data_IF_526849525078
#
_entry.id   IF_526849525078
#
_cell.length_a   1.000
_cell.length_b   1.000
_cell.length_c   1.000
_cell.angle_alpha   90.00
_cell.angle_beta   90.00
_cell.angle_gamma   90.00
#
_symmetry.space_group_name_H-M   'P 1'
#
loop_
_entity.id
_entity.type
_entity.pdbx_description
1 polymer ?
#
# COMPACT_ATOMS: atom_id res chain seq x y z
N UNK A 1 -43.64 65.34 44.77
CA UNK A 1 -42.16 64.99 44.61
C UNK A 1 -41.82 63.49 44.59
N UNK A 2 -40.98 63.86 43.76
CA UNK A 2 -40.45 62.92 42.25
C UNK A 2 -38.63 62.20 43.75
N UNK A 3 -38.85 61.05 43.89
CA UNK A 3 -37.68 60.48 44.14
C UNK A 3 -36.61 59.50 42.92
N UNK A 4 -36.08 60.00 42.37
CA UNK A 4 -35.42 59.15 41.88
C UNK A 4 -34.49 58.02 41.62
N UNK A 5 -34.56 56.93 41.82
CA UNK A 5 -33.82 55.83 41.99
C UNK A 5 -32.74 55.41 40.97
N UNK A 6 -31.45 55.78 41.59
CA UNK A 6 -30.34 55.41 40.74
C UNK A 6 -30.11 54.36 41.03
N UNK A 7 -29.68 53.30 40.09
CA UNK A 7 -29.70 52.09 39.67
C UNK A 7 -28.05 51.91 38.70
N UNK A 8 -27.27 51.38 40.08
CA UNK A 8 -25.68 51.28 39.54
C UNK A 8 -25.51 49.90 38.65
N UNK A 9 -25.42 49.25 37.51
CA UNK A 9 -24.69 48.35 37.10
C UNK A 9 -23.33 47.74 37.45
N UNK A 10 -23.44 46.64 38.14
CA UNK A 10 -22.46 46.49 38.14
C UNK A 10 -21.54 45.54 36.95
N UNK A 11 -20.88 45.38 36.16
CA UNK A 11 -20.17 44.67 35.39
C UNK A 11 -19.13 44.04 35.95
N UNK A 12 -19.69 42.91 35.80
CA UNK A 12 -18.66 41.15 36.05
C UNK A 12 -18.21 40.89 35.14
N UNK A 13 -16.79 41.14 35.01
CA UNK A 13 -16.17 41.08 33.68
C UNK A 13 -15.71 39.24 33.76
N UNK A 14 -16.35 38.41 32.97
CA UNK A 14 -16.13 36.68 33.26
C UNK A 14 -14.54 36.45 31.94
N UNK A 15 -13.82 36.58 32.84
CA UNK A 15 -12.51 36.19 32.20
C UNK A 15 -12.96 34.43 31.43
N UNK A 16 -12.57 34.99 30.19
CA UNK A 16 -12.68 33.42 29.39
C UNK A 16 -11.36 33.05 29.52
N UNK A 17 -10.96 31.98 30.33
CA UNK A 17 -9.75 31.14 30.40
C UNK A 17 -9.94 30.25 28.66
N UNK A 18 -9.56 30.59 27.53
CA UNK A 18 -9.00 30.07 27.05
C UNK A 18 -8.32 28.87 27.22
N UNK A 19 -8.49 27.76 27.49
CA UNK A 19 -7.92 26.51 27.14
C UNK A 19 -7.00 26.37 25.90
N UNK A 20 -5.96 26.60 25.39
CA UNK A 20 -5.30 25.80 24.78
C UNK A 20 -4.55 24.27 24.74
N UNK A 21 -5.26 23.76 24.17
CA UNK A 21 -5.50 22.12 24.08
C UNK A 21 -3.58 21.91 22.98
N UNK A 22 -2.81 21.57 23.94
CA UNK A 22 -1.72 21.58 23.39
C UNK A 22 -2.02 20.11 22.71
N UNK A 23 -2.58 19.66 21.83
CA UNK A 23 -2.70 18.22 20.90
C UNK A 23 -1.56 18.71 19.55
N UNK A 24 0.06 18.20 20.02
CA UNK A 24 0.90 18.57 19.59
C UNK A 24 1.13 17.23 18.75
N UNK A 25 -0.22 16.80 17.29
CA UNK A 25 0.50 15.65 16.72
C UNK A 25 1.02 16.14 15.45
N UNK A 26 2.36 14.80 15.55
CA UNK A 26 2.98 14.74 14.41
C UNK A 26 2.42 15.54 13.25
N UNK A 27 3.03 16.29 12.44
CA UNK A 27 2.14 17.03 10.84
C UNK A 27 2.17 15.75 10.27
N UNK A 28 1.11 16.20 9.65
CA UNK A 28 0.28 14.90 8.74
C UNK A 28 1.11 15.20 7.52
N UNK A 29 1.87 14.21 7.04
CA UNK A 29 2.08 13.77 5.77
C UNK A 29 1.58 14.31 4.71
N UNK A 30 2.40 14.54 3.69
CA UNK A 30 1.49 15.47 2.75
C UNK A 30 0.97 14.54 1.87
N UNK A 31 -0.14 14.69 0.98
CA UNK A 31 -0.82 13.94 0.08
C UNK A 31 0.30 13.52 -1.30
N UNK A 32 -0.15 12.09 -1.69
CA UNK A 32 1.17 11.91 -3.18
C UNK A 32 0.40 13.25 -4.59
N UNK A 33 1.63 13.82 -4.63
CA UNK A 33 1.20 14.98 -5.68
C UNK A 33 1.66 14.98 -7.34
N UNK A 34 2.23 13.85 -7.81
CA UNK A 34 2.84 13.57 -9.10
C UNK A 34 2.93 11.75 -9.17
N UNK A 35 2.25 11.51 -9.99
CA UNK A 35 2.95 10.08 -10.96
C UNK A 35 3.45 10.24 -12.05
N UNK A 36 5.02 9.94 -12.03
CA UNK A 36 5.86 10.50 -13.58
C UNK A 36 5.83 8.91 -14.15
N UNK A 37 5.60 8.87 -15.11
CA UNK A 37 5.78 7.40 -15.72
C UNK A 37 7.36 7.01 -16.46
N UNK A 38 7.63 6.41 -16.06
CA UNK A 38 9.32 5.86 -17.08
C UNK A 38 8.48 5.43 -18.60
N UNK A 39 9.28 5.80 -19.44
CA UNK A 39 9.13 5.58 -21.22
C UNK A 39 9.36 3.99 -21.15
N UNK A 40 8.63 3.12 -21.63
CA UNK A 40 8.83 2.06 -21.74
C UNK A 40 9.65 1.69 -22.95
N UNK A 41 10.16 2.43 -23.95
CA UNK A 41 9.97 1.88 -25.17
C UNK A 41 11.34 1.65 -25.41
N UNK A 42 11.60 0.74 -25.97
CA UNK A 42 13.21 0.59 -26.15
C UNK A 42 14.03 -0.71 -24.60
N UNK A 43 13.55 -0.45 -23.76
CA UNK A 43 13.63 -1.25 -22.47
C UNK A 43 13.71 -2.84 -23.21
N UNK A 44 14.86 -2.95 -22.88
CA UNK A 44 15.67 -4.15 -22.99
C UNK A 44 14.44 -5.46 -21.78
N UNK A 45 14.40 -6.94 -22.23
CA UNK A 45 13.54 -7.62 -21.08
C UNK A 45 14.88 -7.59 -19.70
N UNK A 46 14.15 -8.32 -18.60
CA UNK A 46 15.46 -7.96 -17.37
C UNK A 46 15.95 -6.06 -16.96
N UNK A 47 15.10 -5.65 -17.51
CA UNK A 47 16.22 -3.89 -17.10
C UNK A 47 15.14 -3.96 -15.53
N UNK A 48 16.30 -3.43 -15.27
CA UNK A 48 15.95 -2.86 -13.71
C UNK A 48 15.42 -1.22 -13.77
N UNK A 49 14.13 -0.44 -13.33
CA UNK A 49 14.14 0.94 -13.52
C UNK A 49 14.03 1.34 -12.30
N UNK A 50 14.31 0.65 -11.05
CA UNK A 50 14.63 1.35 -10.10
C UNK A 50 15.79 1.81 -9.82
N UNK A 51 16.20 2.86 -9.02
CA UNK A 51 17.11 3.18 -8.41
C UNK A 51 18.07 2.83 -7.73
N UNK A 52 17.97 1.68 -6.81
CA UNK A 52 18.42 0.48 -6.12
C UNK A 52 19.35 1.17 -5.29
N UNK A 53 18.71 2.44 -4.37
CA UNK A 53 19.30 2.58 -3.39
C UNK A 53 20.24 2.14 -2.30
N UNK A 54 21.30 1.98 -1.67
CA UNK A 54 21.33 1.95 0.01
C UNK A 54 20.18 2.38 0.86
N UNK A 55 19.80 1.74 1.56
CA UNK A 55 19.26 2.35 3.20
C UNK A 55 17.55 2.29 2.57
N UNK A 56 17.33 2.25 1.14
CA UNK A 56 15.77 2.49 1.06
C UNK A 56 14.96 1.35 1.26
N UNK A 57 13.32 1.54 1.29
CA UNK A 57 12.59 -0.19 1.71
C UNK A 57 12.44 -0.84 0.18
N UNK A 58 12.69 -1.47 -0.22
CA UNK A 58 12.49 -2.53 -0.80
C UNK A 58 12.04 -3.62 -0.93
N UNK A 59 10.77 -4.26 -1.79
CA UNK A 59 9.69 -5.05 -1.74
C UNK A 59 8.98 -5.36 -3.20
N UNK A 60 8.87 -6.81 -3.22
CA UNK A 60 7.87 -7.05 -4.26
C UNK A 60 6.79 -7.47 -3.77
N UNK A 61 5.74 -7.23 -4.52
CA UNK A 61 4.14 -7.63 -4.51
C UNK A 61 3.74 -8.63 -5.42
N UNK A 62 3.11 -9.70 -5.17
CA UNK A 62 2.29 -10.36 -5.99
C UNK A 62 1.05 -10.68 -5.56
N UNK A 63 0.09 -11.41 -6.11
CA UNK A 63 -1.56 -11.49 -5.63
C UNK A 63 -1.86 -12.83 -6.54
N UNK A 64 -2.83 -13.42 -6.16
CA UNK A 64 -3.51 -14.37 -6.92
C UNK A 64 -2.16 -15.58 -7.26
N UNK A 65 -1.60 -15.98 -6.60
CA UNK A 65 -0.36 -16.60 -7.19
C UNK A 65 -0.82 -17.95 -7.10
N UNK A 66 -1.38 -18.64 -5.74
CA UNK A 66 -1.79 -19.58 -5.22
C UNK A 66 -1.93 -21.31 -6.16
N UNK A 67 -1.48 -21.44 -7.28
CA UNK A 67 -1.88 -22.00 -8.13
C UNK A 67 -0.96 -23.51 -8.62
N UNK A 68 -0.03 -23.22 -7.65
CA UNK A 68 0.93 -24.71 -8.20
C UNK A 68 1.27 -25.00 -9.36
N UNK A 69 0.80 -23.85 -10.50
CA UNK A 69 1.23 -23.73 -12.23
C UNK A 69 2.72 -23.50 -12.11
N UNK A 70 2.64 -24.01 -13.71
CA UNK A 70 4.10 -23.21 -14.41
C UNK A 70 3.81 -21.86 -14.61
N UNK A 71 2.89 -21.17 -14.43
CA UNK A 71 2.58 -19.45 -14.57
C UNK A 71 3.18 -19.65 -13.22
N UNK A 72 3.21 -19.59 -12.07
CA UNK A 72 3.41 -18.99 -11.17
C UNK A 72 5.01 -19.74 -10.73
N UNK A 73 5.55 -20.84 -11.13
CA UNK A 73 6.74 -20.95 -11.03
C UNK A 73 7.41 -19.88 -12.03
N UNK A 74 7.49 -19.54 -13.56
CA UNK A 74 8.14 -18.85 -14.02
C UNK A 74 7.86 -17.30 -13.64
N UNK A 75 6.82 -16.77 -12.76
CA UNK A 75 6.89 -15.76 -12.16
C UNK A 75 8.05 -16.00 -10.79
N UNK A 76 7.90 -16.45 -10.18
CA UNK A 76 8.95 -17.17 -8.90
C UNK A 76 10.37 -17.05 -9.53
N UNK A 77 10.60 -17.66 -10.68
CA UNK A 77 12.17 -17.30 -11.02
C UNK A 77 12.71 -16.35 -11.56
N UNK A 78 11.49 -15.40 -12.18
CA UNK A 78 11.87 -14.37 -12.88
C UNK A 78 11.69 -13.13 -11.16
N UNK A 79 11.33 -13.33 -10.39
CA UNK A 79 11.54 -12.84 -9.07
C UNK A 79 13.04 -12.93 -8.59
N UNK A 80 13.57 -14.27 -8.40
CA UNK A 80 14.55 -14.96 -7.92
C UNK A 80 15.57 -13.99 -8.78
N UNK A 81 15.34 -14.18 -9.84
CA UNK A 81 16.38 -13.40 -10.91
C UNK A 81 16.75 -11.68 -10.56
N UNK A 82 15.42 -11.16 -10.62
CA UNK A 82 15.41 -10.02 -10.11
C UNK A 82 15.86 -9.90 -8.79
N UNK A 83 15.70 -10.36 -7.52
CA UNK A 83 16.61 -10.45 -6.35
C UNK A 83 17.75 -10.30 -6.38
N UNK A 84 18.64 -11.03 -7.01
CA UNK A 84 20.00 -11.36 -7.47
C UNK A 84 20.48 -9.53 -7.30
N UNK A 85 19.68 -8.71 -8.11
CA UNK A 85 20.47 -7.49 -7.98
C UNK A 85 19.24 -6.52 -7.86
N UNK A 86 18.60 -6.53 -7.09
CA UNK A 86 17.91 -5.61 -6.59
C UNK A 86 17.21 -6.94 -5.13
N UNK A 87 17.99 -6.62 -4.09
CA UNK A 87 18.08 -7.38 -3.02
C UNK A 87 16.41 -6.94 -2.41
N UNK A 88 15.43 -7.36 -2.38
CA UNK A 88 14.11 -6.95 -1.51
C UNK A 88 13.98 -8.19 -0.22
N UNK A 89 14.09 -7.35 0.85
CA UNK A 89 13.85 -8.04 1.88
C UNK A 89 12.59 -9.16 2.15
N UNK A 90 12.01 -8.76 1.53
CA UNK A 90 10.54 -9.49 2.17
C UNK A 90 9.31 -9.20 0.48
N UNK A 91 8.02 -9.96 0.57
CA UNK A 91 6.89 -9.99 -0.46
C UNK A 91 5.84 -9.58 0.25
N UNK A 92 4.78 -8.90 -0.29
CA UNK A 92 3.52 -8.85 0.28
C UNK A 92 2.88 -9.70 -1.01
N UNK A 93 1.96 -10.29 -0.33
CA UNK A 93 0.96 -11.29 -0.85
C UNK A 93 -0.42 -10.53 -1.18
N UNK A 94 -1.21 -10.50 -1.79
CA UNK A 94 -2.67 -9.70 -1.57
C UNK A 94 -3.56 -10.39 -1.83
N UNK A 95 -3.75 -11.31 -1.34
CA UNK A 95 -4.70 -12.58 -1.20
C UNK A 95 -4.51 -13.76 -2.83
N UNK A 96 -5.27 -14.59 -1.99
CA UNK A 96 -5.23 -15.58 -3.30
C UNK A 96 -4.27 -16.59 -2.98
N UNK A 97 -3.55 -16.76 -2.09
CA UNK A 97 -2.70 -17.04 -1.87
C UNK A 97 -2.61 -18.86 -1.85
N UNK A 98 -3.43 -19.36 -1.86
CA UNK A 98 -3.56 -21.04 -1.61
C UNK A 98 -5.02 -20.90 -3.13
N UNK A 99 -4.81 -21.52 -4.18
CA UNK A 99 -6.29 -22.23 -4.65
C UNK A 99 -6.20 -23.66 -4.63
N UNK A 100 -7.83 -23.61 -4.34
CA UNK A 100 -8.21 -25.37 -4.69
C UNK A 100 -7.53 -25.89 -3.33
N UNK A 101 -7.60 -25.88 -2.74
CA UNK A 101 -6.52 -26.28 -1.46
C UNK A 101 -7.16 -25.96 0.05
N UNK A 102 -6.83 -27.47 0.88
CA UNK A 102 -7.56 -27.22 2.25
C UNK A 102 -6.35 -26.74 3.25
N UNK A 103 -5.62 -25.91 3.21
CA UNK A 103 -4.23 -25.18 3.30
C UNK A 103 -3.28 -26.40 4.30
N UNK A 104 -3.34 -27.55 3.70
CA UNK A 104 -2.18 -28.83 4.17
C UNK A 104 -1.29 -28.60 3.67
N UNK A 105 -0.31 -29.46 4.37
CA UNK A 105 1.27 -29.28 3.93
C UNK A 105 1.34 -29.74 2.95
N UNK A 106 0.73 -29.94 2.17
CA UNK A 106 1.51 -30.65 0.51
C UNK A 106 0.72 -29.28 -0.02
N UNK A 107 -0.38 -28.76 -0.14
CA UNK A 107 -0.48 -27.19 -0.59
C UNK A 107 0.15 -26.57 -0.75
N UNK A 108 0.85 -26.21 0.76
CA UNK A 108 1.78 -25.48 1.13
C UNK A 108 2.95 -25.73 0.26
N UNK A 109 3.43 -26.79 0.35
CA UNK A 109 4.59 -27.32 -0.36
C UNK A 109 4.08 -26.91 -2.44
N UNK A 110 3.67 -27.74 -2.41
CA UNK A 110 3.31 -27.51 -3.95
C UNK A 110 3.55 -25.89 -4.37
N UNK A 111 2.05 -25.17 -4.02
CA UNK A 111 1.85 -23.75 -4.52
C UNK A 111 2.64 -22.47 -3.69
N UNK A 112 3.51 -22.97 -2.84
CA UNK A 112 4.25 -21.78 -1.97
C UNK A 112 5.55 -22.06 -2.00
N UNK A 113 5.88 -23.10 -1.46
CA UNK A 113 7.20 -23.39 -0.59
C UNK A 113 7.93 -23.73 -1.71
N UNK A 114 7.74 -24.70 -2.56
CA UNK A 114 8.97 -25.07 -4.27
C UNK A 114 8.79 -24.35 -5.15
N UNK A 115 7.64 -23.16 -5.63
CA UNK A 115 7.83 -22.26 -6.42
C UNK A 115 8.87 -20.91 -5.57
N UNK A 116 8.71 -20.64 -4.62
CA UNK A 116 9.62 -19.52 -3.79
C UNK A 116 10.51 -19.87 -3.40
N UNK A 117 10.92 -21.50 -3.77
CA UNK A 117 12.53 -21.68 -2.52
C UNK A 117 13.57 -21.09 -3.18
N UNK A 118 13.66 -20.37 -3.81
CA UNK A 118 15.30 -19.44 -4.19
C UNK A 118 15.02 -18.67 -3.27
N UNK A 119 13.76 -17.54 -3.01
CA UNK A 119 14.16 -16.89 -2.12
C UNK A 119 13.54 -16.76 -1.03
N UNK A 120 13.03 -17.74 -0.29
CA UNK A 120 13.18 -18.71 0.89
C UNK A 120 14.56 -18.85 1.19
N UNK A 121 15.37 -19.56 0.77
CA UNK A 121 16.68 -20.14 1.00
C UNK A 121 17.30 -18.49 1.20
N UNK A 122 17.31 -17.28 0.48
CA UNK A 122 17.89 -15.98 0.71
C UNK A 122 17.30 -15.35 2.08
N UNK A 123 16.13 -15.92 2.86
CA UNK A 123 15.71 -15.29 3.91
C UNK A 123 14.30 -14.30 3.61
N UNK A 124 14.00 -14.39 2.54
CA UNK A 124 13.17 -13.45 2.12
C UNK A 124 12.08 -13.54 2.29
N UNK A 125 11.00 -12.69 3.28
CA UNK A 125 10.03 -12.57 3.95
C UNK A 125 8.66 -12.30 3.69
N UNK A 126 7.60 -13.43 3.60
CA UNK A 126 6.79 -12.97 2.49
C UNK A 126 5.31 -12.78 4.07
N UNK A 127 4.65 -11.91 3.79
CA UNK A 127 3.52 -11.02 4.65
C UNK A 127 2.39 -11.27 3.81
N UNK A 128 1.43 -12.09 3.87
CA UNK A 128 -0.14 -12.17 3.34
C UNK A 128 -1.13 -11.57 3.90
N UNK A 129 -2.43 -11.62 2.81
CA UNK A 129 -3.32 -10.97 3.15
C UNK A 129 -4.30 -12.40 2.77
N UNK A 130 -5.58 -12.10 3.09
CA UNK A 130 -6.63 -13.39 3.05
C UNK A 130 -7.33 -12.70 1.54
N UNK A 131 -7.04 -13.75 0.80
CA UNK A 131 -8.37 -13.82 -0.60
C UNK A 131 -9.52 -14.81 -0.17
N UNK A 132 -10.51 -14.43 -1.35
CA UNK A 132 -11.70 -14.94 -1.20
C UNK A 132 -11.69 -16.94 -1.52
N UNK A 133 -10.32 -17.37 -1.78
CA UNK A 133 -9.77 -18.63 -1.90
C UNK A 133 -9.48 -19.05 -0.95
N UNK A 134 -8.66 -18.55 -0.12
CA UNK A 134 -7.84 -18.37 1.13
C UNK A 134 -8.38 -19.67 2.20
N UNK A 135 -8.04 -20.29 2.35
CA UNK A 135 -8.43 -20.78 4.06
C UNK A 135 -8.22 -19.86 5.35
N UNK A 136 -9.32 -19.90 6.47
CA UNK A 136 -8.97 -18.88 7.35
C UNK A 136 -7.56 -19.39 7.92
N UNK A 137 -7.13 -20.84 7.89
CA UNK A 137 -6.16 -21.44 9.14
C UNK A 137 -4.98 -21.12 8.45
N UNK A 138 -5.16 -20.32 6.99
CA UNK A 138 -3.63 -19.65 6.55
C UNK A 138 -2.88 -18.80 7.39
N UNK A 139 -3.75 -18.02 8.17
CA UNK A 139 -3.23 -16.95 9.29
C UNK A 139 -2.21 -17.38 10.28
N UNK A 140 -2.37 -18.70 10.56
CA UNK A 140 -1.45 -19.54 11.12
C UNK A 140 0.12 -20.24 10.42
N UNK A 141 0.09 -20.08 9.05
CA UNK A 141 1.47 -20.62 8.59
C UNK A 141 2.49 -19.59 8.56
N UNK A 142 3.55 -20.36 9.30
CA UNK A 142 4.48 -19.24 9.52
C UNK A 142 4.78 -18.43 8.57
N UNK A 143 4.96 -18.49 7.40
CA UNK A 143 6.03 -18.03 6.01
C UNK A 143 4.79 -17.10 6.07
N UNK A 144 3.42 -17.02 6.10
CA UNK A 144 2.83 -15.95 5.60
C UNK A 144 2.72 -14.56 6.47
N UNK A 145 4.02 -15.26 7.83
CA UNK A 145 3.68 -13.66 8.73
C UNK A 145 2.46 -13.32 9.45
N UNK A 146 1.20 -13.74 9.54
CA UNK A 146 -0.02 -13.00 9.70
C UNK A 146 -0.41 -13.27 11.28
N UNK A 147 0.53 -14.34 11.49
CA UNK A 147 0.77 -14.91 13.37
C UNK A 147 -0.49 -14.88 13.67
N UNK A 148 -1.49 -15.68 13.28
CA UNK A 148 -2.75 -15.95 13.86
C UNK A 148 -4.05 -14.75 13.86
N UNK A 149 -3.39 -13.92 12.69
CA UNK A 149 -4.04 -12.54 13.36
C UNK A 149 -4.85 -12.28 11.21
N UNK A 150 -6.23 -12.11 10.66
CA UNK A 150 -6.28 -12.16 9.61
C UNK A 150 -6.45 -10.45 9.23
N UNK A 151 -6.01 -9.86 9.67
CA UNK A 151 -5.31 -8.19 9.27
C UNK A 151 -4.76 -7.64 10.41
N UNK A 152 -3.62 -6.64 10.50
CA UNK A 152 -2.37 -6.44 11.13
C UNK A 152 -1.64 -5.28 10.56
N UNK A 153 -0.56 -5.25 11.54
CA UNK A 153 0.52 -4.20 10.84
C UNK A 153 1.65 -4.44 11.39
N UNK A 154 2.29 -3.99 10.30
CA UNK A 154 4.08 -4.48 10.14
C UNK A 154 5.12 -3.07 9.87
N UNK A 155 6.13 -3.04 10.03
CA UNK A 155 7.19 -1.90 9.41
C UNK A 155 7.73 -3.14 8.38
N UNK A 156 8.85 -2.16 7.87
CA UNK A 156 9.77 -3.23 7.19
C UNK A 156 10.63 -4.61 8.10
N UNK A 157 10.82 -5.46 7.53
CA UNK A 157 11.92 -6.75 8.42
C UNK A 157 13.67 -5.93 8.38
N UNK A 158 13.94 -6.35 9.58
CA UNK A 158 15.22 -6.07 10.15
C UNK A 158 15.51 -4.57 10.60
N UNK A 159 16.99 -4.87 10.31
CA UNK A 159 17.40 -3.52 11.14
C UNK A 159 17.02 -1.96 9.72
N UNK A 160 16.78 -2.40 8.90
CA UNK A 160 16.24 -1.41 8.44
C UNK A 160 15.18 -0.50 8.89
N UNK A 161 14.45 -0.59 9.62
CA UNK A 161 13.88 0.55 10.01
C UNK A 161 14.78 1.51 11.15
N UNK A 162 15.93 0.83 11.86
CA UNK A 162 17.14 2.28 12.28
C UNK A 162 17.58 2.78 11.08
N UNK A 163 17.75 2.49 9.69
CA UNK A 163 18.26 3.27 8.76
C UNK A 163 17.82 3.80 7.74
N UNK A 164 16.26 4.28 8.31
CA UNK A 164 15.72 4.52 7.37
C UNK A 164 15.16 6.09 7.17
N UNK A 165 15.62 6.87 6.52
CA UNK A 165 15.43 8.32 6.79
C UNK A 165 13.74 8.29 6.50
N UNK A 166 12.74 7.58 6.21
CA UNK A 166 11.73 7.59 6.07
C UNK A 166 10.87 6.67 6.63
N UNK A 167 9.79 6.86 7.42
CA UNK A 167 9.38 5.85 8.34
C UNK A 167 8.29 5.46 7.45
N UNK A 168 7.79 4.09 7.11
CA UNK A 168 6.88 3.02 6.34
C UNK A 168 6.20 2.22 7.28
N UNK A 169 5.07 2.30 6.90
CA UNK A 169 3.94 1.36 7.72
C UNK A 169 2.74 0.39 6.71
N UNK A 170 3.02 -0.96 6.87
CA UNK A 170 2.08 -1.50 6.32
C UNK A 170 1.02 -2.23 6.72
N UNK A 171 -0.32 -1.92 6.28
CA UNK A 171 -1.58 -2.76 6.94
C UNK A 171 -2.26 -3.35 6.08
N UNK A 172 -1.76 -4.64 6.19
CA UNK A 172 -2.88 -5.95 5.85
C UNK A 172 -4.36 -6.11 5.96
N UNK A 173 -5.24 -5.96 5.63
CA UNK A 173 -6.85 -6.33 5.76
C UNK A 173 -7.25 -7.71 4.79
N UNK A 174 -8.33 -7.96 5.53
CA UNK A 174 -9.02 -9.23 5.08
C UNK A 174 -10.67 -8.49 4.65
N UNK A 175 -10.03 -8.35 3.05
CA UNK A 175 -11.50 -7.37 2.42
C UNK A 175 -12.47 -9.02 2.16
N UNK A 176 -12.09 -9.79 2.33
CA UNK A 176 -13.36 -10.65 2.61
C UNK A 176 -14.56 -10.66 3.57
N UNK A 177 -14.19 -10.46 4.69
CA UNK A 177 -14.63 -10.12 5.95
C UNK A 177 -14.73 -8.66 6.33
N UNK A 178 -15.01 -7.79 5.77
CA UNK A 178 -14.44 -6.32 6.72
C UNK A 178 -15.80 -6.31 7.44
N UNK A 179 -15.92 -6.50 8.65
CA UNK A 179 -16.35 -6.61 10.04
C UNK A 179 -15.79 -5.11 10.59
N UNK A 180 -17.12 -4.38 11.45
CA UNK A 180 -16.91 -3.13 12.21
C UNK A 180 -15.23 -3.24 13.12
N UNK A 181 -14.75 -4.00 13.77
CA UNK A 181 -13.83 -4.07 14.62
C UNK A 181 -12.70 -4.18 13.85
N UNK A 182 -12.51 -4.74 12.31
CA UNK A 182 -11.42 -4.16 11.53
C UNK A 182 -11.11 -2.91 11.69
N UNK A 183 -12.79 -2.53 10.94
CA UNK A 183 -12.77 -0.79 10.16
C UNK A 183 -12.21 -0.14 12.03
N UNK A 184 -12.98 -0.46 13.09
CA UNK A 184 -12.09 0.15 14.34
C UNK A 184 -10.82 0.54 14.43
N UNK A 185 -10.56 -1.05 14.21
CA UNK A 185 -8.95 -1.17 14.47
C UNK A 185 -8.31 -0.65 13.43
N UNK A 186 -8.43 -0.75 12.02
CA UNK A 186 -7.51 0.14 10.81
C UNK A 186 -7.56 1.24 11.27
N UNK A 187 -8.82 2.48 11.72
CA UNK A 187 -8.92 3.57 11.82
C UNK A 187 -7.98 4.23 12.82
N UNK A 188 -7.76 3.60 14.06
CA UNK A 188 -7.13 3.67 15.10
C UNK A 188 -5.44 3.58 14.94
N UNK A 189 -5.32 2.77 14.21
CA UNK A 189 -3.92 1.94 13.70
C UNK A 189 -3.22 2.99 13.08
N UNK A 190 -4.10 3.13 11.69
CA UNK A 190 -3.51 4.82 10.84
C UNK A 190 -3.53 5.68 11.51
N UNK A 191 -4.40 6.04 12.42
CA UNK A 191 -4.15 7.18 13.39
C UNK A 191 -2.99 7.55 13.81
N UNK A 192 -2.73 6.63 14.71
CA UNK A 192 -1.70 6.14 15.80
C UNK A 192 -0.11 6.29 14.99
N UNK A 193 -0.03 5.82 13.76
CA UNK A 193 0.84 5.23 13.14
C UNK A 193 1.56 6.73 12.63
N UNK A 194 3.34 6.77 13.44
CA UNK A 194 3.64 8.19 12.43
C UNK A 194 4.50 7.65 11.24
N UNK A 195 4.12 6.91 11.03
CA UNK A 195 4.71 6.57 9.19
C UNK A 195 4.11 7.76 7.90
N UNK A 196 5.38 7.69 7.61
CA UNK A 196 4.91 8.98 6.40
C UNK A 196 4.34 8.32 5.49
N UNK A 197 4.63 6.73 4.69
CA UNK A 197 4.30 5.97 3.77
C UNK A 197 3.20 4.67 4.74
N UNK A 198 2.14 4.99 4.39
CA UNK A 198 1.06 3.86 4.87
C UNK A 198 0.83 3.40 3.60
N UNK A 199 1.03 2.25 3.50
CA UNK A 199 0.72 1.49 2.77
C UNK A 199 -0.24 0.51 3.14
N UNK A 200 -1.39 0.24 2.69
CA UNK A 200 -2.44 -1.03 2.84
C UNK A 200 -2.59 -2.19 1.75
N UNK A 201 -2.73 -3.44 1.98
CA UNK A 201 -2.87 -4.02 1.33
C UNK A 201 -3.73 -4.92 1.68
N UNK A 202 -4.74 -5.37 0.17
CA UNK A 202 -5.96 -6.37 0.50
C UNK A 202 -5.95 -6.94 -0.20
N UNK A 203 -7.12 -7.96 -0.71
CA UNK A 203 -7.26 -8.50 -1.69
C UNK A 203 -8.17 -8.35 -3.04
N UNK A 204 -9.46 -7.23 -2.34
CA UNK A 204 -10.14 -7.60 -3.12
C UNK A 204 -10.23 -5.71 -3.56
N UNK A 205 -9.80 -5.02 -4.58
CA UNK A 205 -9.79 -3.92 -5.02
C UNK A 205 -11.01 -2.89 -4.59
N UNK A 206 -10.70 -1.86 -4.07
CA UNK A 206 -11.86 -0.96 -4.30
C UNK A 206 -11.95 0.31 -5.56
N UNK A 207 -11.09 0.31 -6.53
CA UNK A 207 -11.15 0.55 -8.16
C UNK A 207 -10.26 -0.33 -8.96
N UNK A 208 -11.42 -0.30 -9.77
CA UNK A 208 -11.03 -1.76 -11.16
C UNK A 208 -11.89 -1.09 -12.38
N UNK A 209 -11.17 -1.41 -13.31
CA UNK A 209 -12.14 -1.34 -14.74
C UNK A 209 -12.64 -2.76 -15.14
N UNK A 210 -12.25 -3.86 -14.28
CA UNK A 210 -11.81 -5.14 -14.63
C UNK A 210 -13.58 -5.81 -14.07
N UNK A 211 -13.41 -7.25 -14.26
CA UNK A 211 -14.78 -7.79 -14.08
C UNK A 211 -15.71 -7.77 -12.69
N UNK A 212 -14.75 -7.08 -11.73
CA UNK A 212 -15.92 -6.98 -10.20
C UNK A 212 -15.33 -5.73 -9.87
N UNK A 213 -16.44 -4.79 -10.73
CA UNK A 213 -16.69 -3.39 -10.73
C UNK A 213 -17.40 -3.14 -9.86
N UNK A 214 -18.75 -3.91 -9.46
CA UNK A 214 -19.60 -3.73 -8.81
C UNK A 214 -19.44 -4.12 -7.26
N UNK A 215 -18.40 -5.08 -6.73
CA UNK A 215 -18.35 -5.27 -5.42
C UNK A 215 -16.94 -4.66 -4.84
N UNK A 216 -16.40 -4.07 -5.71
CA UNK A 216 -15.22 -2.34 -5.91
C UNK A 216 -15.76 -1.60 -5.41
N UNK A 217 -17.37 -1.28 -5.81
CA UNK A 217 -17.73 0.00 -5.34
C UNK A 217 -18.17 -0.27 -4.44
N UNK A 218 -18.78 -1.49 -3.56
CA UNK A 218 -19.19 -1.54 -2.24
C UNK A 218 -17.64 -1.25 -1.45
N UNK A 219 -16.71 -2.13 -2.06
CA UNK A 219 -15.49 -1.84 -0.26
C UNK A 219 -14.85 -0.08 -0.53
N UNK A 220 -14.86 0.43 -2.04
CA UNK A 220 -14.53 1.60 -2.39
C UNK A 220 -15.80 2.25 -0.76
N UNK A 221 -17.23 2.71 -0.97
CA UNK A 221 -17.67 2.82 0.04
C UNK A 221 -17.61 2.96 1.48
N UNK A 222 -16.73 1.96 1.71
CA UNK A 222 -16.67 1.49 3.35
C UNK A 222 -15.01 1.77 3.49
N UNK A 223 -14.15 1.57 2.65
CA UNK A 223 -12.66 2.40 2.80
C UNK A 223 -12.56 3.45 2.56
N UNK A 224 -12.73 3.59 1.60
CA UNK A 224 -12.45 5.51 1.27
C UNK A 224 -12.44 6.35 2.25
N UNK A 225 -13.35 6.61 2.81
CA UNK A 225 -13.62 7.45 3.52
C UNK A 225 -12.37 7.61 4.83
N UNK A 226 -12.13 6.29 5.39
CA UNK A 226 -10.88 6.04 6.26
C UNK A 226 -9.45 6.04 5.63
N UNK A 227 -9.16 5.55 4.26
CA UNK A 227 -8.01 6.24 3.92
C UNK A 227 -7.65 7.22 3.31
N UNK A 228 -8.49 8.46 2.95
CA UNK A 228 -8.28 9.62 2.95
C UNK A 228 -8.15 9.98 4.21
N UNK A 229 -9.16 10.25 5.36
CA UNK A 229 -8.95 10.34 6.34
C UNK A 229 -7.34 10.65 7.17
N UNK A 230 -6.89 9.33 6.81
CA UNK A 230 -6.02 8.93 8.04
C UNK A 230 -4.52 8.96 6.67
N UNK A 231 -4.64 9.80 5.78
CA UNK A 231 -3.39 9.52 4.39
C UNK A 231 -2.90 8.10 4.24
N UNK A 232 -3.72 7.67 4.25
CA UNK A 232 -3.19 6.14 3.11
C UNK A 232 -2.41 7.09 1.58
N UNK A 233 -0.88 6.56 1.76
CA UNK A 233 -0.42 6.66 0.39
C UNK A 233 -0.59 5.68 -0.60
N UNK A 234 -0.71 4.42 -0.51
CA UNK A 234 -0.53 3.51 -1.43
C UNK A 234 -1.03 2.24 -1.21
N UNK A 235 -2.34 1.57 -2.20
CA UNK A 235 -3.17 0.15 -2.08
C UNK A 235 -2.73 -0.36 -3.28
N UNK A 236 -2.40 -1.47 -2.81
CA UNK A 236 -2.28 -2.57 -3.24
C UNK A 236 -3.35 -4.07 -3.47
N UNK A 237 -3.97 -4.54 -4.43
CA UNK A 237 -5.27 -5.36 -4.38
C UNK A 237 -4.66 -6.68 -5.33
N UNK A 238 -5.13 -7.90 -5.16
CA UNK A 238 -5.58 -8.28 -6.27
C UNK A 238 -7.10 -8.42 -6.83
N UNK A 239 -6.89 -10.25 -6.79
CA UNK A 239 -8.92 -10.64 -7.17
C UNK A 239 -9.18 -10.27 -8.75
N UNK A 240 -8.72 -9.02 -9.36
CA UNK A 240 -8.72 -9.06 -10.49
C UNK A 240 -7.28 -10.00 -11.28
N UNK A 241 -7.39 -11.19 -12.29
CA UNK A 241 -6.04 -11.44 -12.41
C UNK A 241 -5.38 -10.56 -13.55
N UNK A 242 -5.16 -9.09 -13.61
CA UNK A 242 -4.18 -8.76 -14.29
C UNK A 242 -3.91 -7.38 -13.60
N UNK A 243 -3.35 -6.74 -13.97
CA UNK A 243 -2.07 -5.96 -13.59
C UNK A 243 -3.20 -4.47 -14.37
N UNK A 244 -3.65 -3.28 -13.46
CA UNK A 244 -4.10 -2.51 -13.08
C UNK A 244 -3.38 -1.09 -12.31
N UNK A 245 -3.40 0.15 -12.93
CA UNK A 245 -2.47 1.14 -12.29
C UNK A 245 -3.52 2.15 -12.64
N UNK A 246 -4.20 2.79 -11.52
CA UNK A 246 -5.10 4.32 -11.28
C UNK A 246 -4.90 5.83 -11.77
N UNK A 247 -5.12 6.19 -12.20
CA UNK A 247 -4.32 7.99 -11.87
C UNK A 247 -5.04 8.05 -10.52
N UNK A 248 -4.33 9.19 -9.62
CA UNK A 248 -4.55 9.58 -8.16
C UNK A 248 -5.53 9.39 -8.01
N UNK A 249 -6.04 9.03 -7.47
CA UNK A 249 -7.62 9.28 -6.58
C UNK A 249 -7.65 9.75 -4.97
N UNK A 250 -7.88 10.97 -4.89
CA UNK A 250 -8.13 11.38 -3.97
C UNK A 250 -6.66 11.55 -3.07
N UNK A 251 -5.86 11.92 -3.79
CA UNK A 251 -4.31 11.66 -3.30
C UNK A 251 -3.91 10.22 -2.98
N UNK A 252 -3.98 9.30 -3.28
CA UNK A 252 -4.37 8.12 -3.18
C UNK A 252 -3.41 7.31 -4.43
N UNK A 253 -3.15 6.34 -4.63
CA UNK A 253 -2.27 5.23 -5.97
C UNK A 253 -3.03 4.01 -5.16
N UNK A 254 -3.17 3.41 -6.37
CA UNK A 254 -4.32 2.06 -5.96
C UNK A 254 -3.22 1.30 -7.45
N UNK A 255 -2.95 0.23 -6.96
CA UNK A 255 -2.36 -0.93 -7.75
C UNK A 255 -3.24 -2.10 -7.88
N UNK A 256 -3.31 -2.67 -8.49
CA UNK A 256 -4.45 -4.17 -9.22
C UNK A 256 -3.09 -4.77 -9.60
N UNK A 257 -2.37 -6.27 -8.85
CA UNK A 257 -1.50 -6.98 -9.41
C UNK A 257 -1.80 -8.65 -9.13
N UNK A 258 -2.77 -9.15 -9.59
CA UNK A 258 -3.37 -10.35 -9.51
C UNK A 258 -3.19 -11.11 -10.54
N UNK A 259 -1.82 -11.00 -11.24
CA UNK A 259 -1.26 -11.73 -12.18
C UNK A 259 -0.22 -12.71 -12.04
N UNK A 260 0.16 -13.06 -10.73
CA UNK A 260 1.48 -14.10 -9.96
C UNK A 260 0.95 -15.51 -11.07
N UNK A 261 0.11 -16.08 -10.72
CA UNK A 261 -0.30 -17.33 -10.90
C UNK A 261 -1.40 -17.71 -11.90
N UNK A 262 -2.59 -16.90 -11.47
CA UNK A 262 -3.39 -16.32 -11.82
C UNK A 262 -3.62 -15.41 -13.58
N UNK A 263 -4.40 -15.44 -14.65
CA UNK A 263 -4.40 -14.58 -15.68
C UNK A 263 -5.83 -14.65 -16.25
N UNK A 264 -6.34 -13.27 -16.63
CA UNK A 264 -7.71 -13.12 -17.38
C UNK A 264 -7.20 -12.01 -18.49
N UNK A 265 -6.57 -13.00 -19.77
CA UNK A 265 -6.64 -12.14 -20.96
C UNK A 265 -7.53 -11.20 -21.74
N UNK A 266 -7.33 -10.50 -21.92
CA UNK A 266 -8.66 -9.28 -22.28
C UNK A 266 -9.45 -8.91 -21.17
N UNK A 267 -9.42 -9.04 -19.82
CA UNK A 267 -10.17 -8.09 -19.18
C UNK A 267 -9.70 -6.67 -18.93
N UNK A 268 -9.94 -5.80 -18.00
CA UNK A 268 -9.74 -4.40 -18.12
C UNK A 268 -9.80 -3.42 -18.92
N UNK A 269 -11.51 -2.99 -18.83
CA UNK A 269 -11.62 -2.08 -20.22
C UNK A 269 -11.47 -0.47 -19.80
N UNK A 270 -10.94 0.65 -20.79
CA UNK A 270 -10.21 1.97 -20.76
C UNK A 270 -11.48 2.86 -19.91
N UNK A 271 -11.08 3.01 -18.33
CA UNK A 271 -11.91 3.81 -17.91
C UNK A 271 -10.94 5.58 -17.41
N UNK A 272 -11.98 6.68 -16.99
CA UNK A 272 -10.86 7.52 -16.94
C UNK A 272 -10.12 7.68 -15.99
N UNK A 273 -10.43 6.85 -14.63
CA UNK A 273 -9.67 6.71 -13.55
C UNK A 273 -8.54 5.44 -13.39
N UNK A 274 -8.69 5.01 -14.71
CA UNK A 274 -7.06 4.11 -15.15
C UNK A 274 -6.02 4.57 -15.93
N UNK A 275 -4.97 4.80 -15.59
CA UNK A 275 -3.80 5.02 -16.09
C UNK A 275 -3.34 4.12 -17.05
N UNK A 276 -3.11 2.76 -16.25
CA UNK A 276 -2.58 1.62 -17.11
C UNK A 276 -3.54 0.29 -16.62
N UNK A 277 -3.55 -0.38 -17.74
CA UNK A 277 -4.29 -2.08 -17.57
C UNK A 277 -3.02 -2.80 -18.72
N UNK A 278 -3.43 -3.86 -18.21
CA UNK A 278 -2.12 -5.24 -19.13
C UNK A 278 -2.85 -6.37 -18.43
N UNK A 279 -2.97 -7.20 -19.05
CA UNK A 279 -3.38 -8.67 -18.86
C UNK A 279 -3.24 -9.56 -20.04
N UNK A 280 -2.29 -9.17 -20.64
CA UNK A 280 -1.58 -9.97 -21.63
C UNK A 280 -0.68 -11.25 -21.32
N UNK A 281 0.34 -11.09 -20.25
CA UNK A 281 0.91 -11.95 -19.43
C UNK A 281 0.83 -11.97 -17.74
N UNK A 282 1.57 -12.82 -16.97
CA UNK A 282 1.64 -13.39 -16.13
C UNK A 282 3.24 -12.42 -15.37
N UNK A 283 2.60 -11.70 -13.73
CA UNK A 283 3.51 -10.67 -13.57
C UNK A 283 3.64 -10.50 -12.59
N UNK A 284 4.57 -9.84 -11.71
CA UNK A 284 4.60 -8.80 -10.32
C UNK A 284 5.14 -8.14 -10.28
N UNK A 285 5.21 -7.52 -8.82
CA UNK A 285 5.71 -5.83 -8.85
C UNK A 285 7.17 -5.72 -8.01
N UNK A 286 7.99 -4.84 -8.27
CA UNK A 286 8.85 -4.40 -7.59
C UNK A 286 8.59 -2.79 -6.94
N UNK A 287 9.13 -2.95 -5.69
CA UNK A 287 8.49 -1.53 -4.94
C UNK A 287 10.60 -1.05 -4.33
N UNK A 288 10.60 0.54 -4.72
CA UNK A 288 11.40 0.80 -4.04
C UNK A 288 10.76 2.38 -3.31
N UNK A 289 11.11 2.69 -1.81
CA UNK A 289 10.88 3.91 -1.29
C UNK A 289 11.97 4.62 -0.73
N UNK A 290 12.24 5.97 -1.30
CA UNK A 290 13.30 6.23 -0.55
C UNK A 290 13.07 8.16 -0.20
N UNK A 291 13.13 8.55 0.70
CA UNK A 291 12.58 9.49 1.36
C UNK A 291 11.24 9.90 0.56
N UNK A 292 10.60 10.90 0.11
CA UNK A 292 9.87 11.56 -0.39
C UNK A 292 9.50 10.52 -1.78
N UNK A 293 9.85 9.83 -2.38
CA UNK A 293 9.89 9.12 -3.69
C UNK A 293 9.91 7.37 -3.22
N UNK A 294 8.51 7.54 -4.28
CA UNK A 294 8.37 5.76 -4.35
C UNK A 294 8.38 5.18 -5.52
N UNK A 295 9.19 4.67 -6.11
CA UNK A 295 9.37 3.51 -7.43
C UNK A 295 8.60 2.88 -7.43
N UNK A 296 8.28 1.99 -8.50
CA UNK A 296 7.69 1.51 -8.97
C UNK A 296 7.98 0.31 -10.42
N UNK A 297 8.10 -0.93 -10.35
CA UNK A 297 8.37 -1.79 -11.52
C UNK A 297 7.52 -2.88 -11.79
N UNK A 298 6.29 -2.89 -12.84
CA UNK A 298 5.57 -4.32 -13.00
C UNK A 298 6.10 -4.66 -14.14
N UNK A 299 6.57 -6.15 -13.92
CA UNK A 299 7.22 -6.81 -14.67
C UNK A 299 6.62 -8.06 -15.03
N UNK A 300 6.87 -8.95 -16.14
CA UNK A 300 6.02 -9.96 -16.96
C UNK A 300 7.11 -11.03 -16.42
N UNK A 301 6.61 -11.94 -16.10
CA UNK A 301 7.15 -13.62 -16.19
C UNK A 301 8.38 -13.97 -17.46
N UNK A 302 8.27 -13.21 -18.72
CA UNK A 302 9.58 -12.81 -19.72
C UNK A 302 10.14 -11.98 -19.59
N UNK A 303 10.48 -11.29 -17.95
CA UNK A 303 11.49 -9.79 -18.04
C UNK A 303 10.78 -8.75 -19.00
N UNK A 304 9.89 -9.20 -19.29
CA UNK A 304 9.34 -7.47 -19.84
C UNK A 304 9.04 -6.59 -18.55
N UNK A 305 9.37 -5.20 -18.94
CA UNK A 305 8.24 -3.84 -18.21
C UNK A 305 7.14 -3.57 -18.55
N UNK A 306 6.30 -4.20 -17.79
CA UNK A 306 4.70 -3.63 -18.10
C UNK A 306 4.22 -2.22 -17.63
N UNK A 307 4.85 -1.79 -17.20
CA UNK A 307 4.53 -0.38 -15.89
C UNK A 307 5.80 0.51 -15.56
N UNK A 308 6.14 1.37 -15.54
CA UNK A 308 7.28 1.63 -14.49
C UNK A 308 6.88 3.24 -14.12
N UNK A 309 7.30 3.71 -12.86
CA UNK A 309 7.09 5.18 -12.70
C UNK A 309 7.82 5.43 -11.25
N UNK A 310 7.48 6.74 -10.86
CA UNK A 310 7.42 6.86 -9.65
C UNK A 310 6.41 8.00 -8.84
N UNK A 311 5.76 7.55 -7.66
CA UNK A 311 5.15 8.62 -6.94
C UNK A 311 6.31 9.21 -6.03
N UNK A 312 6.06 11.02 -5.91
CA UNK A 312 6.17 12.05 -4.98
C UNK A 312 5.65 12.75 -4.42
N UNK A 313 5.45 12.92 -2.97
CA UNK A 313 4.65 13.84 -1.85
C UNK A 313 5.56 15.27 -2.41
N UNK A 314 4.47 15.49 -2.06
CA UNK A 314 4.65 17.13 -2.01
C UNK A 314 6.19 17.52 -0.48
N UNK A 315 6.69 18.32 -0.47
CA UNK A 315 7.39 18.25 0.37
C UNK A 315 6.82 19.02 1.62
N UNK A 316 6.69 18.99 2.20
CA UNK A 316 6.08 19.71 3.23
C UNK A 316 6.55 21.05 3.31
N UNK A 317 6.00 21.91 3.01
CA UNK A 317 6.39 23.34 3.28
C UNK A 317 6.74 23.94 4.87
N UNK A 318 8.02 23.85 5.13
CA UNK A 318 8.19 24.83 6.25
C UNK A 318 7.56 25.67 6.58
N UNK A 319 6.39 26.04 7.37
CA UNK A 319 5.82 27.02 7.54
C UNK A 319 6.86 28.05 8.76
N UNK A 320 7.75 27.59 9.04
CA UNK A 320 8.61 28.45 10.03
C UNK A 320 9.27 29.72 9.39
N UNK A 321 9.92 29.40 7.93
CA UNK A 321 10.63 30.89 7.20
C UNK A 321 9.33 32.08 6.78
N UNK A 322 8.66 31.85 7.46
CA UNK A 322 8.14 33.21 6.78
C UNK A 322 7.64 34.13 8.15
N UNK A 323 8.42 34.85 9.11
CA UNK A 323 8.36 35.57 10.14
C UNK A 323 9.61 36.11 10.15
N UNK A 324 10.66 36.71 9.01
CA UNK A 324 11.58 37.58 9.26
C UNK A 324 11.76 38.46 7.89
N UNK A 325 11.16 39.50 7.66
CA UNK A 325 11.32 40.47 6.82
C UNK A 325 10.21 41.53 6.57
N UNK A 326 9.83 42.15 8.08
CA UNK A 326 8.87 43.12 7.66
C UNK A 326 9.16 44.00 8.46
N UNK A 327 10.95 44.38 8.91
CA UNK A 327 11.01 46.05 9.71
C UNK A 327 11.29 46.60 8.80
N UNK A 328 10.75 47.86 8.44
CA UNK A 328 11.21 48.88 7.68
C UNK A 328 12.19 49.93 8.49
N UNK A 329 13.16 50.48 7.81
CA UNK A 329 13.70 51.41 8.93
C UNK A 329 13.06 52.54 8.59
N UNK A 330 13.25 52.88 9.47
CA UNK A 330 13.07 54.93 9.76
C UNK A 330 14.09 55.80 9.50
#
# INVERSE_FOLDING_TARGET
MSRRLLVQLVCTGVAALALQACGGGAPMPPPLAVVEPVPLGGLAPDTLTLPNVENSVKFAVIGDSGRGNQAQRDVAAQMARFHERFAFPFVIMVGDNLYEGAATPDDYRAKFEEPYAPLLAEGVQFFASLGNHDDRQEINYEHFNMRGRRYYRFAPPGNLVARLTTPVAFFALDSTYLDSDQLTWLDAELKESPADWKIVFLHHPIYTSGRYRASAFLNRSTLESIFRRRHVSVVFSGHEHIYQRTTLQNGIQYFITGGAGSLRPGDGTPAPYIARTYSANYHFMLIEIEGETLHFQAISRTGATIDAGRLRREPTRDTTLTRADTAAPH
#
